data_IF_242906019204
#
_entry.id   IF_242906019204
#
_cell.length_a   1.000
_cell.length_b   1.000
_cell.length_c   1.000
_cell.angle_alpha   90.00
_cell.angle_beta   90.00
_cell.angle_gamma   90.00
#
_symmetry.space_group_name_H-M   'P 1'
#
loop_
_entity.id
_entity.type
_entity.pdbx_description
1 polymer ?
#
# COMPACT_ATOMS: atom_id res chain seq x y z
N UNK A 1 64.22 90.06 -23.20
CA UNK A 1 64.46 90.15 -25.33
C UNK A 1 63.31 89.69 -25.65
N UNK A 2 62.75 90.12 -26.84
CA UNK A 2 61.64 89.63 -27.47
C UNK A 2 61.79 88.32 -28.28
N UNK A 3 61.33 87.15 -27.97
CA UNK A 3 61.20 85.82 -28.66
C UNK A 3 60.26 85.87 -29.74
N UNK A 4 60.61 84.73 -30.45
CA UNK A 4 59.41 84.89 -31.78
C UNK A 4 58.29 83.47 -31.25
N UNK A 5 57.41 83.67 -32.02
CA UNK A 5 55.60 82.80 -31.18
C UNK A 5 56.21 81.71 -31.40
N UNK A 6 57.55 81.00 -31.49
CA UNK A 6 58.13 79.92 -30.85
C UNK A 6 58.56 80.05 -29.56
N UNK A 7 59.23 80.79 -29.13
CA UNK A 7 59.99 81.22 -28.26
C UNK A 7 61.47 81.09 -28.31
N UNK A 8 61.85 80.96 -29.95
CA UNK A 8 63.22 81.25 -30.11
C UNK A 8 63.69 83.33 -30.20
N UNK A 9 64.68 83.53 -29.51
CA UNK A 9 65.48 84.84 -29.69
C UNK A 9 65.95 84.67 -30.99
N UNK A 10 66.05 85.74 -31.95
CA UNK A 10 66.57 86.23 -32.64
C UNK A 10 67.52 87.27 -32.85
N UNK A 11 68.34 87.75 -33.71
CA UNK A 11 69.09 88.56 -33.18
C UNK A 11 67.92 89.52 -34.38
N UNK A 12 68.56 91.06 -33.76
CA UNK A 12 67.98 92.40 -34.89
C UNK A 12 68.06 92.16 -35.94
N UNK A 13 67.20 92.73 -37.21
CA UNK A 13 67.12 92.14 -38.75
C UNK A 13 68.57 92.65 -39.43
N UNK A 14 68.86 93.90 -38.53
CA UNK A 14 70.16 94.93 -39.05
C UNK A 14 71.55 94.09 -38.83
N UNK A 15 71.51 93.11 -38.38
CA UNK A 15 72.30 92.10 -38.03
C UNK A 15 73.36 91.28 -39.31
N UNK A 16 72.53 90.65 -40.06
CA UNK A 16 72.84 89.99 -41.17
C UNK A 16 73.28 90.50 -42.38
N UNK A 17 74.37 90.69 -43.39
CA UNK A 17 74.82 91.38 -44.03
C UNK A 17 74.07 90.64 -45.31
N UNK A 18 73.05 91.80 -46.22
CA UNK A 18 72.84 91.29 -47.38
C UNK A 18 73.08 91.62 -48.35
N UNK A 19 73.38 90.51 -49.16
CA UNK A 19 74.04 90.01 -50.54
C UNK A 19 73.66 91.18 -51.35
N UNK A 20 74.56 92.10 -52.00
CA UNK A 20 74.79 93.63 -52.67
C UNK A 20 74.87 94.69 -51.54
N UNK A 21 74.88 94.77 -50.27
CA UNK A 21 75.16 96.01 -49.70
C UNK A 21 76.62 96.00 -48.71
N UNK A 22 76.90 97.70 -48.61
CA UNK A 22 78.01 97.40 -47.86
C UNK A 22 78.20 96.69 -46.69
N UNK A 23 79.28 95.79 -46.21
CA UNK A 23 79.40 95.74 -44.97
C UNK A 23 79.70 96.15 -43.67
N UNK A 24 78.82 96.84 -42.79
CA UNK A 24 79.51 97.52 -42.16
C UNK A 24 80.35 96.53 -40.55
N UNK A 25 81.19 97.38 -39.82
CA UNK A 25 81.87 96.16 -38.89
C UNK A 25 80.56 95.95 -37.50
N UNK A 26 79.27 96.65 -37.52
CA UNK A 26 78.32 96.97 -36.65
C UNK A 26 77.57 95.68 -37.06
N UNK A 27 77.93 94.95 -37.87
CA UNK A 27 76.82 93.91 -38.33
C UNK A 27 77.24 92.33 -37.82
N UNK A 28 78.94 92.38 -37.74
CA UNK A 28 79.73 91.04 -37.55
C UNK A 28 80.43 91.07 -35.82
N UNK A 29 79.67 91.36 -34.88
CA UNK A 29 80.32 91.06 -33.82
C UNK A 29 79.78 89.82 -33.13
N UNK A 30 80.97 89.05 -32.52
CA UNK A 30 80.96 87.86 -32.41
C UNK A 30 80.17 87.73 -31.10
N UNK A 31 80.32 88.36 -30.01
CA UNK A 31 79.50 88.65 -28.51
C UNK A 31 77.72 88.48 -28.83
N UNK A 32 77.24 89.27 -30.05
CA UNK A 32 76.29 88.82 -30.47
C UNK A 32 75.34 87.91 -30.47
N UNK A 33 76.02 86.82 -31.66
CA UNK A 33 76.19 85.21 -31.91
C UNK A 33 76.43 84.78 -30.63
N UNK A 34 76.76 84.50 -29.80
CA UNK A 34 76.81 84.24 -29.09
C UNK A 34 76.33 84.38 -27.20
N UNK A 35 75.57 85.30 -27.51
CA UNK A 35 73.97 85.79 -26.51
C UNK A 35 72.95 85.08 -27.13
N UNK A 36 72.76 84.98 -28.49
CA UNK A 36 71.70 84.01 -29.23
C UNK A 36 71.90 83.02 -28.97
N UNK A 37 73.10 82.45 -29.04
CA UNK A 37 73.22 80.68 -28.54
C UNK A 37 73.14 80.60 -27.39
N UNK A 38 73.25 81.37 -26.29
CA UNK A 38 73.36 81.03 -24.65
C UNK A 38 71.81 81.26 -24.64
N UNK A 39 70.84 82.49 -25.15
CA UNK A 39 69.56 82.88 -25.02
C UNK A 39 68.19 81.45 -25.88
N UNK A 40 69.08 80.79 -26.39
CA UNK A 40 68.74 79.59 -27.07
C UNK A 40 68.68 78.43 -26.38
N UNK A 41 69.91 78.09 -25.96
CA UNK A 41 70.20 76.88 -25.21
C UNK A 41 69.67 76.68 -24.11
N UNK A 42 69.03 75.64 -23.43
CA UNK A 42 68.98 75.06 -21.80
C UNK A 42 69.82 75.47 -21.12
N UNK A 43 69.28 76.19 -20.06
CA UNK A 43 70.48 76.80 -19.04
C UNK A 43 70.60 75.91 -17.88
N UNK A 44 71.77 75.28 -17.19
CA UNK A 44 72.04 74.25 -16.12
C UNK A 44 71.53 74.47 -14.84
N UNK A 45 71.15 73.59 -13.95
CA UNK A 45 71.02 73.83 -12.88
C UNK A 45 71.67 75.22 -12.04
N UNK A 46 72.48 74.87 -12.16
CA UNK A 46 74.10 75.81 -11.38
C UNK A 46 73.49 77.71 -11.80
N UNK A 47 72.61 77.75 -12.69
CA UNK A 47 72.54 78.95 -12.80
C UNK A 47 70.85 79.60 -13.12
N UNK A 48 69.94 78.07 -12.65
CA UNK A 48 68.52 78.29 -12.25
C UNK A 48 67.74 77.81 -13.56
N UNK A 49 67.76 76.93 -14.27
CA UNK A 49 67.70 76.28 -15.39
C UNK A 49 66.82 74.43 -15.30
N UNK A 50 66.83 74.54 -16.06
CA UNK A 50 66.50 72.82 -15.71
C UNK A 50 67.23 72.17 -16.64
N UNK A 51 68.05 72.17 -17.29
CA UNK A 51 68.95 71.77 -18.75
C UNK A 51 68.20 70.82 -19.70
N UNK A 52 66.89 70.92 -19.65
CA UNK A 52 65.92 70.45 -20.52
C UNK A 52 65.53 71.36 -21.63
N UNK A 53 65.31 71.31 -22.73
CA UNK A 53 64.97 71.42 -23.94
C UNK A 53 63.17 71.20 -24.01
N UNK A 54 62.62 70.39 -23.25
CA UNK A 54 61.19 70.42 -23.23
C UNK A 54 60.76 69.31 -21.46
N UNK A 55 59.63 70.02 -21.10
CA UNK A 55 58.69 69.52 -20.28
C UNK A 55 59.42 68.21 -19.73
N UNK A 56 59.64 67.19 -20.78
CA UNK A 56 59.92 65.66 -19.96
C UNK A 56 61.62 65.66 -19.34
N UNK A 57 62.42 66.26 -20.30
CA UNK A 57 63.81 66.09 -20.51
C UNK A 57 63.86 67.20 -19.19
N UNK A 58 63.17 68.38 -18.43
CA UNK A 58 63.36 69.46 -17.72
C UNK A 58 63.01 68.37 -16.24
N UNK A 59 62.01 67.55 -16.34
CA UNK A 59 61.19 66.69 -15.17
C UNK A 59 62.59 65.08 -15.06
N UNK A 60 63.04 65.15 -16.04
CA UNK A 60 63.98 63.80 -15.72
C UNK A 60 65.41 64.33 -15.14
N UNK A 61 66.22 65.77 -15.83
CA UNK A 61 67.15 65.70 -14.98
C UNK A 61 66.82 66.60 -13.59
N UNK A 62 65.75 67.08 -13.08
CA UNK A 62 64.90 67.28 -11.95
C UNK A 62 64.59 65.82 -10.84
N UNK A 63 64.70 64.87 -11.63
CA UNK A 63 63.93 63.34 -10.50
C UNK A 63 62.87 63.73 -10.05
N UNK A 64 62.04 64.21 -11.02
CA UNK A 64 60.52 64.50 -10.94
C UNK A 64 59.70 63.69 -11.84
N UNK A 65 58.26 62.58 -11.23
CA UNK A 65 57.55 62.38 -12.35
C UNK A 65 56.39 63.64 -12.48
N UNK A 66 55.83 62.83 -13.66
CA UNK A 66 54.00 63.95 -14.24
C UNK A 66 53.28 63.33 -13.04
N UNK A 67 52.40 64.02 -13.46
CA UNK A 67 51.32 63.68 -12.57
C UNK A 67 50.68 62.03 -13.13
N UNK A 68 50.72 61.72 -14.20
CA UNK A 68 50.64 60.44 -15.14
C UNK A 68 51.61 59.26 -14.66
N UNK A 69 52.81 59.42 -14.57
CA UNK A 69 54.10 58.46 -14.03
C UNK A 69 53.97 58.31 -12.77
N UNK A 70 53.36 59.34 -11.70
CA UNK A 70 53.03 59.48 -10.53
C UNK A 70 52.39 58.41 -9.87
N UNK A 71 50.73 58.52 -11.03
CA UNK A 71 49.84 57.44 -10.91
C UNK A 71 50.08 56.54 -10.65
N UNK A 72 50.95 56.09 -12.23
CA UNK A 72 51.30 54.71 -12.67
C UNK A 72 52.12 53.73 -11.62
N UNK A 73 53.35 54.76 -11.18
CA UNK A 73 54.12 54.35 -10.28
C UNK A 73 53.28 53.86 -8.60
N UNK A 74 52.47 54.27 -8.48
CA UNK A 74 52.05 54.51 -7.10
C UNK A 74 50.56 52.96 -7.31
N UNK A 75 50.26 52.42 -8.50
CA UNK A 75 49.74 50.93 -9.35
C UNK A 75 49.86 50.48 -9.12
N UNK A 76 51.69 50.92 -10.06
CA UNK A 76 53.00 49.57 -9.99
C UNK A 76 53.15 48.71 -8.26
N UNK A 77 53.42 49.86 -7.64
CA UNK A 77 53.94 49.18 -6.45
C UNK A 77 52.75 48.70 -5.60
N UNK A 78 51.32 49.26 -6.08
CA UNK A 78 50.28 48.01 -5.21
C UNK A 78 50.29 47.01 -5.90
N UNK A 79 50.21 46.49 -7.22
CA UNK A 79 50.15 45.34 -7.69
C UNK A 79 51.23 44.43 -7.44
N UNK A 80 52.72 45.19 -6.99
CA UNK A 80 53.79 44.57 -6.37
C UNK A 80 53.61 43.64 -5.46
N UNK A 81 52.74 44.42 -4.63
CA UNK A 81 52.60 44.09 -3.09
C UNK A 81 52.02 42.41 -2.76
N UNK A 82 53.25 41.75 -2.15
CA UNK A 82 52.74 39.96 -1.76
C UNK A 82 51.30 40.08 -1.12
N UNK A 83 50.80 38.73 -1.78
CA UNK A 83 48.91 38.59 -1.23
C UNK A 83 49.21 38.04 0.06
N UNK A 84 48.44 38.61 1.51
CA UNK A 84 48.59 37.88 2.72
C UNK A 84 47.15 37.29 3.36
N UNK A 85 47.53 35.76 2.79
CA UNK A 85 46.45 34.94 2.84
C UNK A 85 45.73 34.98 4.05
N UNK A 86 46.11 35.05 4.86
CA UNK A 86 45.48 34.72 6.33
C UNK A 86 45.62 36.30 7.16
N UNK A 87 44.52 37.25 6.86
CA UNK A 87 44.84 38.71 7.41
C UNK A 87 44.07 38.29 8.69
N UNK A 88 44.78 39.40 10.41
CA UNK A 88 44.82 39.34 11.71
C UNK A 88 43.95 40.63 12.22
N UNK A 89 42.96 40.40 12.94
CA UNK A 89 42.49 41.24 13.91
C UNK A 89 42.82 42.88 13.49
N UNK A 90 44.62 42.55 13.75
CA UNK A 90 45.12 43.86 13.67
C UNK A 90 45.34 44.57 12.06
N UNK A 91 45.05 44.27 10.94
CA UNK A 91 44.99 44.42 9.80
C UNK A 91 44.10 45.19 9.28
N UNK A 92 44.58 46.05 8.24
CA UNK A 92 42.96 47.26 7.86
C UNK A 92 42.85 46.94 6.35
N UNK A 93 41.76 47.18 5.87
CA UNK A 93 41.41 47.39 4.49
C UNK A 93 40.51 49.01 4.68
N UNK A 94 41.69 49.25 3.35
CA UNK A 94 40.79 51.15 2.87
C UNK A 94 39.62 51.05 2.53
N UNK A 95 38.48 51.36 2.92
CA UNK A 95 37.13 51.95 2.63
C UNK A 95 36.74 52.85 2.09
N UNK A 96 35.83 53.30 1.57
CA UNK A 96 35.21 54.99 0.72
C UNK A 96 34.41 54.51 1.30
N UNK A 97 34.11 56.15 2.31
CA UNK A 97 32.95 56.50 3.05
C UNK A 97 32.17 57.57 2.50
N UNK A 98 30.72 57.11 1.63
CA UNK A 98 30.13 57.42 1.05
C UNK A 98 29.26 58.85 1.78
N UNK A 99 29.32 58.32 3.51
CA UNK A 99 28.94 59.22 3.79
C UNK A 99 29.72 60.68 4.42
N UNK A 100 30.86 60.62 4.65
CA UNK A 100 31.86 61.22 4.38
C UNK A 100 32.38 61.97 3.15
N UNK A 101 31.44 62.24 2.34
CA UNK A 101 31.24 62.38 0.86
C UNK A 101 33.11 61.28 0.03
N UNK A 102 33.02 60.29 0.39
CA UNK A 102 34.02 59.62 -0.38
C UNK A 102 35.27 59.62 0.13
N UNK A 103 35.87 59.83 0.99
CA UNK A 103 37.20 59.90 1.90
C UNK A 103 37.49 58.57 2.39
N UNK A 104 38.79 58.38 1.81
CA UNK A 104 39.03 56.89 1.83
C UNK A 104 39.59 57.00 4.00
N UNK A 105 38.87 55.90 4.38
CA UNK A 105 38.91 55.22 5.86
C UNK A 105 39.06 53.74 5.77
N UNK A 106 40.35 53.74 6.71
CA UNK A 106 40.76 52.18 7.60
C UNK A 106 39.50 51.66 8.58
N UNK A 107 39.19 50.21 8.17
CA UNK A 107 38.31 49.55 8.93
C UNK A 107 39.57 48.29 9.39
N UNK A 108 39.80 48.38 10.43
CA UNK A 108 40.20 47.04 11.20
C UNK A 108 39.40 45.37 10.57
N UNK A 109 40.47 44.22 10.35
CA UNK A 109 39.80 43.00 9.88
C UNK A 109 39.06 42.72 10.37
N UNK A 110 39.25 42.99 12.02
CA UNK A 110 38.37 42.45 13.09
C UNK A 110 36.87 43.00 13.22
N UNK A 111 36.72 44.33 12.41
CA UNK A 111 35.54 45.07 12.55
C UNK A 111 34.93 44.26 11.08
N UNK A 112 35.62 44.26 10.17
CA UNK A 112 35.02 43.65 8.90
C UNK A 112 34.42 42.30 9.23
N UNK A 113 35.06 41.42 9.78
CA UNK A 113 35.15 39.97 10.48
C UNK A 113 33.63 40.06 11.13
N UNK A 114 33.40 40.89 12.27
CA UNK A 114 32.46 41.35 13.00
C UNK A 114 31.29 41.59 11.71
N UNK A 115 31.19 42.39 11.17
CA UNK A 115 30.00 42.53 10.34
C UNK A 115 30.03 41.07 8.96
N UNK A 116 30.65 40.40 8.48
CA UNK A 116 30.18 39.54 8.35
C UNK A 116 30.41 37.77 9.47
N UNK A 117 29.63 38.09 10.10
CA UNK A 117 29.33 37.00 11.42
C UNK A 117 27.83 35.96 10.34
N UNK A 118 27.86 35.35 11.88
CA UNK A 118 26.82 34.72 11.66
C UNK A 118 25.11 34.96 12.07
N UNK A 119 24.84 35.75 12.72
CA UNK A 119 24.20 36.99 12.74
C UNK A 119 23.45 38.03 11.73
N UNK A 120 24.49 38.26 10.47
CA UNK A 120 24.30 39.06 9.57
C UNK A 120 23.79 37.88 8.61
N UNK A 121 24.46 37.15 8.57
CA UNK A 121 24.17 36.25 7.28
C UNK A 121 22.51 35.54 7.52
N UNK A 122 22.27 35.34 9.16
CA UNK A 122 21.29 34.85 9.15
C UNK A 122 20.44 35.73 8.77
N UNK A 123 20.27 36.99 8.84
CA UNK A 123 19.30 38.22 8.64
C UNK A 123 19.24 38.34 7.58
N UNK A 124 19.99 37.80 6.78
CA UNK A 124 19.90 38.20 5.05
C UNK A 124 19.03 36.50 4.73
N UNK A 125 18.93 35.56 5.03
CA UNK A 125 18.76 34.21 5.05
C UNK A 125 17.37 34.36 5.43
N UNK A 126 16.79 35.11 6.68
CA UNK A 126 15.55 35.50 6.87
C UNK A 126 14.81 36.33 6.42
N UNK A 127 15.26 37.19 5.45
CA UNK A 127 14.76 38.29 4.75
C UNK A 127 14.71 38.09 3.35
N UNK A 128 15.52 37.35 2.89
CA UNK A 128 14.88 36.45 1.58
C UNK A 128 13.44 36.22 1.19
N UNK A 129 13.17 36.31 0.21
CA UNK A 129 11.65 35.74 -0.49
C UNK A 129 11.86 34.31 0.15
N UNK A 130 10.58 33.75 0.08
CA UNK A 130 10.45 32.22 0.27
C UNK A 130 9.82 31.76 -0.87
N UNK A 131 10.11 30.19 -1.24
CA UNK A 131 10.22 29.45 -2.50
C UNK A 131 8.90 28.88 -2.59
N UNK A 132 7.96 28.76 -2.85
CA UNK A 132 6.17 27.96 -2.49
C UNK A 132 6.61 26.26 -2.62
N UNK A 133 7.31 25.96 -3.55
CA UNK A 133 7.77 24.86 -4.32
C UNK A 133 8.86 24.73 -4.81
N UNK A 134 9.34 23.68 -3.53
CA UNK A 134 10.99 23.52 -3.60
C UNK A 134 11.32 22.42 -5.17
N UNK A 135 12.19 22.99 -6.26
CA UNK A 135 12.77 21.96 -7.00
C UNK A 135 13.87 20.65 -6.32
N UNK A 136 14.12 19.44 -7.04
CA UNK A 136 14.95 18.78 -6.14
C UNK A 136 16.30 19.20 -6.30
N UNK A 137 16.57 19.99 -7.35
CA UNK A 137 18.09 20.91 -6.94
C UNK A 137 17.98 22.08 -6.08
N UNK A 138 17.18 22.30 -5.43
CA UNK A 138 17.22 23.46 -4.79
C UNK A 138 17.91 23.28 -3.28
N UNK A 139 19.02 24.24 -3.16
CA UNK A 139 19.56 23.65 -1.63
C UNK A 139 19.02 24.51 -0.17
N UNK A 140 18.91 24.13 0.73
CA UNK A 140 18.95 23.64 1.95
C UNK A 140 20.18 23.67 2.92
N UNK A 141 20.50 25.11 3.80
CA UNK A 141 21.78 25.34 4.04
C UNK A 141 21.00 25.00 5.75
N UNK A 142 22.08 24.47 6.32
CA UNK A 142 21.95 24.10 8.17
C UNK A 142 23.09 24.01 8.86
N UNK A 143 23.33 23.77 10.22
CA UNK A 143 24.38 23.94 11.14
C UNK A 143 24.48 22.36 11.44
N UNK A 144 25.85 21.99 11.06
CA UNK A 144 26.18 20.61 11.82
C UNK A 144 25.78 20.62 13.02
N UNK A 145 25.56 19.30 13.90
CA UNK A 145 25.16 19.03 15.71
C UNK A 145 26.56 18.92 16.22
N UNK A 146 27.11 19.70 16.74
CA UNK A 146 28.06 20.02 17.26
C UNK A 146 29.47 19.93 16.74
N UNK A 147 29.30 21.31 15.64
CA UNK A 147 30.41 21.38 15.13
C UNK A 147 30.31 22.61 14.80
N UNK A 148 29.46 23.20 14.83
CA UNK A 148 29.04 24.93 13.94
C UNK A 148 29.41 24.93 12.30
N UNK A 149 29.76 24.13 12.09
CA UNK A 149 30.30 23.35 10.78
C UNK A 149 28.59 23.90 9.67
N UNK A 150 28.69 24.98 8.41
CA UNK A 150 28.02 25.18 7.73
C UNK A 150 27.60 24.01 6.47
N UNK A 151 26.32 23.39 6.69
CA UNK A 151 26.22 22.26 5.89
C UNK A 151 25.19 22.48 4.61
N UNK A 152 25.09 22.19 3.73
CA UNK A 152 23.79 22.42 2.60
C UNK A 152 23.55 20.98 2.04
N UNK A 153 22.03 20.75 2.09
CA UNK A 153 21.58 19.52 1.46
C UNK A 153 20.38 19.65 0.40
N UNK A 154 20.20 19.51 -0.47
CA UNK A 154 18.92 19.28 -1.88
C UNK A 154 17.54 19.09 -1.24
N UNK A 155 16.93 19.35 -1.55
CA UNK A 155 15.42 19.41 -1.49
C UNK A 155 15.15 17.49 -2.02
N UNK A 156 15.47 17.19 -2.92
CA UNK A 156 15.28 16.48 -3.06
C UNK A 156 16.32 15.10 -2.46
N UNK A 157 16.97 15.43 -1.57
CA UNK A 157 17.70 14.53 -0.22
C UNK A 157 16.86 14.43 1.04
N UNK A 158 16.17 15.91 1.02
CA UNK A 158 15.38 16.22 2.14
C UNK A 158 13.89 15.01 2.01
N UNK A 159 13.61 15.31 0.51
CA UNK A 159 12.00 14.17 0.34
C UNK A 159 12.29 12.50 0.42
N UNK A 160 13.81 12.58 -0.18
CA UNK A 160 14.06 10.77 0.10
C UNK A 160 14.21 10.51 1.61
N UNK A 161 14.55 11.05 2.77
CA UNK A 161 14.89 11.19 3.70
C UNK A 161 13.60 10.96 4.51
N UNK A 162 12.46 12.09 4.10
CA UNK A 162 11.12 11.81 4.70
C UNK A 162 10.41 10.77 4.57
N UNK A 163 10.53 9.98 3.23
CA UNK A 163 10.00 8.98 2.51
C UNK A 163 10.24 7.79 2.95
N UNK A 164 11.55 7.86 3.73
CA UNK A 164 11.64 6.76 4.37
C UNK A 164 11.74 6.68 6.00
N UNK A 165 10.93 7.59 6.09
CA UNK A 165 10.26 7.57 7.47
C UNK A 165 8.83 7.86 7.74
N UNK A 166 8.30 8.09 6.68
CA UNK A 166 7.06 8.70 6.90
C UNK A 166 6.03 8.18 5.53
N UNK A 167 4.72 7.45 5.42
CA UNK A 167 4.23 7.60 4.85
C UNK A 167 3.45 8.29 3.87
N UNK A 168 3.59 8.50 2.53
CA UNK A 168 3.32 9.26 1.75
C UNK A 168 1.75 9.21 1.25
N UNK A 169 0.74 10.90 1.49
CA UNK A 169 -0.42 10.98 1.30
C UNK A 169 -0.31 11.54 -0.41
N UNK A 170 -0.70 10.98 -1.04
CA UNK A 170 -1.49 10.83 -2.43
C UNK A 170 -2.49 10.94 -2.98
N UNK A 171 -3.22 11.92 -3.25
CA UNK A 171 -5.00 11.93 -3.61
C UNK A 171 -5.46 11.32 -2.93
N UNK A 172 -5.55 11.80 -1.37
CA UNK A 172 -6.14 10.89 -0.46
C UNK A 172 -6.09 9.67 -0.24
N UNK A 173 -4.46 8.45 -0.85
CA UNK A 173 -4.07 7.39 -0.21
C UNK A 173 -2.66 7.30 0.19
N UNK A 174 -3.05 7.00 1.11
CA UNK A 174 -1.13 6.29 1.99
C UNK A 174 -0.34 5.42 1.12
N UNK A 175 0.41 5.67 0.78
CA UNK A 175 1.01 4.88 0.38
C UNK A 175 2.72 4.45 1.45
N UNK A 176 3.28 3.03 0.93
CA UNK A 176 4.42 3.13 2.08
C UNK A 176 3.90 1.72 3.09
N UNK A 177 5.36 1.59 3.40
CA UNK A 177 5.44 0.37 4.30
C UNK A 177 5.40 0.61 5.90
N UNK A 178 4.56 0.47 6.50
CA UNK A 178 4.09 0.45 8.10
C UNK A 178 5.05 -0.74 9.03
N UNK A 179 6.26 -0.28 8.67
CA UNK A 179 7.29 -1.11 9.74
C UNK A 179 6.89 -1.08 11.43
N UNK A 180 5.79 -1.12 11.76
CA UNK A 180 5.08 -0.86 13.59
C UNK A 180 6.13 -2.44 14.25
N UNK A 181 6.71 -2.16 15.44
CA UNK A 181 7.10 -3.17 15.97
C UNK A 181 6.15 -4.14 16.60
N UNK A 182 5.07 -3.75 16.37
CA UNK A 182 3.63 -4.40 16.86
C UNK A 182 3.02 -4.31 15.32
N UNK A 183 3.16 -4.75 14.13
CA UNK A 183 1.66 -5.57 13.87
C UNK A 183 0.53 -5.20 13.42
N UNK A 184 0.53 -4.01 12.25
CA UNK A 184 -0.92 -4.24 11.39
C UNK A 184 -0.85 -3.98 9.55
N UNK A 185 -0.87 -4.61 9.20
CA UNK A 185 -0.19 -4.99 7.65
C UNK A 185 -1.45 -5.06 6.62
N UNK A 186 -1.80 -3.28 6.47
CA UNK A 186 -3.15 -3.44 5.36
C UNK A 186 -1.95 -3.32 3.97
N UNK A 187 -2.21 -4.35 3.19
CA UNK A 187 -2.10 -4.72 2.08
C UNK A 187 -3.43 -4.33 0.84
N UNK A 188 -2.51 -3.71 -0.41
CA UNK A 188 -4.08 -2.85 -0.98
C UNK A 188 -4.63 -4.17 -1.87
N UNK A 189 -4.18 -4.93 -2.44
CA UNK A 189 -4.94 -6.07 -3.31
C UNK A 189 -5.53 -7.55 -2.71
N UNK A 190 -5.62 -7.12 -1.29
CA UNK A 190 -5.95 -8.03 -0.14
C UNK A 190 -5.85 -7.76 1.33
N UNK A 191 -6.60 -6.98 1.39
CA UNK A 191 -6.57 -6.30 2.88
C UNK A 191 -6.76 -7.19 3.89
N UNK A 192 -5.66 -7.74 4.70
CA UNK A 192 -5.26 -8.69 5.87
C UNK A 192 -5.31 -7.76 7.01
N UNK A 193 -6.05 -8.01 8.36
CA UNK A 193 -5.82 -8.62 9.79
C UNK A 193 -5.01 -9.57 10.34
N UNK A 194 -3.99 -9.23 10.54
CA UNK A 194 -2.75 -10.21 11.02
C UNK A 194 -2.63 -10.09 12.34
N UNK A 195 -3.08 -10.88 13.18
CA UNK A 195 -2.94 -11.27 14.44
C UNK A 195 -1.48 -12.09 15.07
N UNK A 196 -0.74 -11.72 15.33
CA UNK A 196 0.96 -12.14 15.28
C UNK A 196 0.94 -12.27 16.81
N UNK A 197 1.41 -13.65 17.39
CA UNK A 197 1.50 -13.91 19.08
C UNK A 197 2.92 -13.16 19.32
N UNK A 198 3.43 -12.59 20.72
CA UNK A 198 4.63 -12.52 20.70
C UNK A 198 5.98 -13.13 20.40
N UNK A 199 5.45 -14.27 19.75
CA UNK A 199 6.51 -15.59 19.57
C UNK A 199 6.92 -15.14 18.01
N UNK A 200 6.15 -14.20 17.32
CA UNK A 200 6.33 -14.10 15.86
C UNK A 200 5.75 -14.77 14.90
N UNK A 201 4.62 -15.71 16.04
CA UNK A 201 3.53 -16.49 15.27
C UNK A 201 2.35 -15.88 14.44
N UNK A 202 2.12 -16.34 13.43
CA UNK A 202 0.40 -16.06 12.90
C UNK A 202 -0.57 -16.98 13.80
N UNK A 203 -1.01 -16.16 14.52
CA UNK A 203 -1.96 -17.14 15.07
C UNK A 203 -3.60 -16.39 14.54
N UNK A 204 -3.97 -15.40 14.13
CA UNK A 204 -5.04 -15.44 13.61
C UNK A 204 -5.27 -14.32 12.46
N UNK A 205 -5.62 -14.89 11.05
CA UNK A 205 -5.59 -13.64 10.19
C UNK A 205 -7.25 -13.22 10.02
N UNK A 206 -7.86 -11.94 9.26
CA UNK A 206 -8.90 -11.78 9.03
C UNK A 206 -8.78 -11.32 7.78
N UNK A 207 -9.35 -12.14 6.53
CA UNK A 207 -8.88 -12.22 5.12
C UNK A 207 -9.76 -11.72 4.54
N UNK A 208 -10.29 -10.08 3.82
CA UNK A 208 -10.92 -9.57 2.83
C UNK A 208 -10.75 -10.23 1.69
N UNK A 209 -11.10 -11.06 0.57
CA UNK A 209 -10.35 -11.24 -0.39
C UNK A 209 -11.21 -10.64 -1.55
N UNK A 210 -11.01 -9.56 -2.31
CA UNK A 210 -11.27 -8.61 -2.61
C UNK A 210 -11.47 -8.44 -4.48
N UNK A 211 -10.41 -10.08 -4.55
CA UNK A 211 -9.93 -10.48 -6.07
C UNK A 211 -10.77 -11.30 -6.86
N UNK A 212 -11.83 -11.06 -7.25
CA UNK A 212 -12.61 -11.52 -8.77
C UNK A 212 -12.36 -13.04 -9.29
N UNK A 213 -11.49 -14.04 -8.42
CA UNK A 213 -11.94 -15.41 -8.97
C UNK A 213 -12.58 -16.40 -8.90
N UNK A 214 -12.59 -16.16 -6.77
CA UNK A 214 -13.73 -17.50 -6.19
C UNK A 214 -14.41 -16.69 -5.12
N UNK A 215 -15.18 -15.61 -5.41
CA UNK A 215 -16.52 -15.59 -4.50
C UNK A 215 -15.96 -15.29 -3.45
N UNK A 216 -14.90 -14.51 -2.96
CA UNK A 216 -14.90 -14.58 -1.11
C UNK A 216 -14.86 -13.25 -0.21
N UNK A 217 -16.10 -13.42 -0.03
CA UNK A 217 -16.39 -12.09 0.70
C UNK A 217 -15.34 -11.64 2.35
N UNK A 218 -15.13 -12.86 2.81
CA UNK A 218 -14.76 -13.11 4.07
C UNK A 218 -13.65 -13.94 4.46
N UNK A 219 -12.56 -14.38 5.25
CA UNK A 219 -12.03 -15.49 5.52
C UNK A 219 -11.40 -15.47 7.32
N UNK A 220 -11.72 -16.55 7.67
CA UNK A 220 -10.90 -16.88 9.13
C UNK A 220 -10.29 -18.09 8.85
N UNK A 221 -8.55 -17.65 9.43
CA UNK A 221 -8.06 -18.80 9.17
C UNK A 221 -6.61 -18.66 10.24
N UNK A 222 -6.79 -20.11 11.13
CA UNK A 222 -5.73 -19.97 12.10
C UNK A 222 -4.30 -20.65 11.33
N UNK A 223 -3.37 -19.95 11.48
CA UNK A 223 -2.51 -20.69 10.58
C UNK A 223 -2.39 -20.56 8.52
N UNK A 224 -2.13 -21.79 8.69
CA UNK A 224 -2.44 -22.13 7.31
C UNK A 224 -3.44 -22.77 6.58
N UNK A 225 -4.47 -23.28 8.03
CA UNK A 225 -5.76 -23.68 7.78
C UNK A 225 -7.13 -22.68 8.01
N UNK A 226 -8.04 -22.42 6.94
CA UNK A 226 -9.33 -22.10 6.71
C UNK A 226 -9.96 -22.72 8.00
N UNK A 227 -10.54 -21.87 8.85
CA UNK A 227 -11.65 -22.07 9.84
C UNK A 227 -12.85 -21.71 9.34
N UNK A 228 -13.26 -20.55 8.60
CA UNK A 228 -14.37 -20.60 7.69
C UNK A 228 -14.22 -19.53 6.79
N UNK A 229 -15.16 -19.38 6.13
CA UNK A 229 -15.66 -18.04 4.66
C UNK A 229 -16.64 -17.50 5.17
N UNK A 230 -17.00 -16.53 4.58
CA UNK A 230 -18.53 -15.83 3.68
C UNK A 230 -17.91 -15.67 2.31
N UNK A 231 -18.55 -16.14 1.70
CA UNK A 231 -18.34 -15.94 0.02
C UNK A 231 -19.75 -14.94 -0.36
N UNK A 232 -19.34 -14.32 -1.41
CA UNK A 232 -20.00 -13.42 -1.92
C UNK A 232 -21.23 -14.01 -3.13
N UNK A 233 -21.33 -15.45 -3.32
CA UNK A 233 -22.64 -15.89 -3.32
C UNK A 233 -23.16 -16.47 -2.69
N UNK A 234 -23.15 -16.34 -1.74
CA UNK A 234 -23.72 -16.21 0.19
C UNK A 234 -23.73 -17.59 0.69
N UNK A 235 -22.80 -18.71 -0.36
CA UNK A 235 -22.33 -19.43 0.50
C UNK A 235 -21.52 -19.27 1.57
N UNK A 236 -21.53 -20.10 3.12
CA UNK A 236 -20.29 -20.19 3.72
C UNK A 236 -19.78 -21.56 4.42
N UNK A 237 -18.80 -21.83 4.78
CA UNK A 237 -18.06 -23.03 5.01
C UNK A 237 -17.56 -22.73 6.93
N UNK A 238 -17.77 -23.37 7.43
CA UNK A 238 -16.73 -23.73 8.79
C UNK A 238 -16.78 -24.88 9.08
N UNK A 239 -15.21 -24.86 10.27
CA UNK A 239 -14.65 -26.05 10.57
C UNK A 239 -15.81 -25.91 11.42
N UNK A 240 -15.91 -27.49 12.17
CA UNK A 240 -16.77 -28.07 12.93
C UNK A 240 -18.50 -27.74 12.89
N UNK A 241 -18.40 -27.84 14.21
CA UNK A 241 -20.48 -27.96 14.14
C UNK A 241 -20.46 -26.25 13.71
N UNK A 242 -21.59 -26.41 12.98
CA UNK A 242 -22.63 -24.77 12.85
C UNK A 242 -24.34 -24.95 13.39
N UNK A 243 -23.92 -24.48 14.24
CA UNK A 243 -24.65 -24.37 15.51
C UNK A 243 -26.10 -23.67 15.11
N UNK A 244 -27.52 -24.00 15.47
CA UNK A 244 -28.67 -23.08 15.22
C UNK A 244 -29.45 -22.25 16.45
N UNK A 245 -30.08 -21.49 16.50
CA UNK A 245 -31.07 -21.15 17.84
C UNK A 245 -29.87 -20.47 18.97
N UNK A 246 -29.79 -21.06 20.08
CA UNK A 246 -29.20 -21.24 21.23
C UNK A 246 -27.85 -22.35 21.76
N UNK A 247 -27.68 -22.34 20.42
CA UNK A 247 -26.46 -23.53 20.58
C UNK A 247 -26.80 -25.03 20.60
N UNK A 248 -27.88 -25.31 20.55
CA UNK A 248 -28.72 -26.84 21.09
C UNK A 248 -29.12 -27.26 20.15
N UNK A 249 -29.19 -27.04 18.91
CA UNK A 249 -29.43 -28.05 17.56
C UNK A 249 -27.74 -27.08 16.89
N UNK A 250 -27.64 -28.46 16.05
CA UNK A 250 -26.31 -28.40 15.15
C UNK A 250 -26.45 -29.35 13.93
N UNK A 251 -25.69 -28.43 12.69
CA UNK A 251 -25.52 -29.47 11.85
C UNK A 251 -23.89 -29.93 11.90
N UNK A 252 -23.73 -31.62 11.98
CA UNK A 252 -22.63 -32.08 11.99
C UNK A 252 -21.61 -31.83 11.00
N UNK A 253 -20.09 -32.14 11.24
CA UNK A 253 -19.19 -32.15 10.11
C UNK A 253 -19.49 -33.42 8.77
N UNK A 254 -20.48 -34.41 9.52
CA UNK A 254 -20.68 -35.88 8.93
C UNK A 254 -21.65 -35.41 7.90
N UNK A 255 -22.58 -34.18 8.02
CA UNK A 255 -23.93 -33.44 7.48
C UNK A 255 -25.59 -34.56 7.94
N UNK A 256 -24.97 -35.26 9.37
CA UNK A 256 -26.18 -35.35 10.26
C UNK A 256 -26.61 -34.18 10.88
N UNK A 257 -27.84 -33.98 11.34
CA UNK A 257 -28.67 -32.91 12.37
C UNK A 257 -29.08 -33.42 13.47
N UNK A 258 -28.18 -33.00 14.45
CA UNK A 258 -28.94 -33.17 15.82
C UNK A 258 -29.63 -31.75 16.21
N UNK A 259 -30.74 -32.28 17.28
CA UNK A 259 -31.51 -31.53 17.72
C UNK A 259 -32.61 -32.04 18.82
N UNK A 260 -33.43 -31.17 19.58
CA UNK A 260 -34.43 -31.33 20.44
C UNK A 260 -35.49 -32.26 20.01
N UNK A 261 -35.99 -31.59 18.75
CA UNK A 261 -36.75 -31.84 17.69
C UNK A 261 -36.69 -33.18 17.14
N UNK A 262 -35.42 -33.91 17.43
CA UNK A 262 -35.36 -35.41 16.83
C UNK A 262 -34.98 -36.49 18.16
N UNK A 263 -35.18 -35.77 19.31
CA UNK A 263 -34.48 -36.37 20.42
C UNK A 263 -32.98 -36.73 20.66
N UNK A 264 -32.20 -36.30 20.02
CA UNK A 264 -30.39 -36.64 19.28
C UNK A 264 -30.42 -35.74 18.16
N UNK A 265 -29.53 -37.65 17.26
CA UNK A 265 -29.37 -37.60 15.76
C UNK A 265 -30.79 -37.74 14.85
N UNK A 266 -30.86 -36.84 13.63
CA UNK A 266 -32.12 -37.12 13.04
C UNK A 266 -31.38 -38.66 12.41
N UNK A 267 -30.59 -38.71 12.05
CA UNK A 267 -29.96 -40.52 11.75
C UNK A 267 -30.76 -41.66 12.53
N UNK A 268 -30.88 -41.76 13.78
CA UNK A 268 -31.46 -42.66 14.71
C UNK A 268 -32.56 -42.43 14.76
N UNK A 269 -33.24 -41.13 14.87
CA UNK A 269 -34.60 -40.78 14.69
C UNK A 269 -35.24 -41.12 13.72
N UNK A 270 -34.17 -41.53 11.98
CA UNK A 270 -34.79 -41.76 10.95
C UNK A 270 -35.49 -43.36 10.75
N UNK A 271 -33.77 -43.86 11.61
CA UNK A 271 -33.83 -45.49 11.70
C UNK A 271 -34.86 -46.11 12.81
N UNK A 272 -35.14 -45.44 13.91
CA UNK A 272 -36.28 -45.94 15.12
C UNK A 272 -37.64 -45.73 14.13
N UNK A 273 -38.09 -44.82 13.45
CA UNK A 273 -38.92 -44.79 12.74
C UNK A 273 -39.41 -45.28 11.24
N UNK A 274 -38.47 -45.70 10.59
CA UNK A 274 -38.68 -46.56 9.57
C UNK A 274 -38.56 -48.06 9.65
N UNK A 275 -38.03 -47.94 11.08
CA UNK A 275 -38.30 -50.07 11.94
C UNK A 275 -39.72 -50.16 12.35
N UNK A 276 -39.84 -48.84 12.98
CA UNK A 276 -41.68 -49.04 13.44
C UNK A 276 -42.38 -49.09 12.44
N UNK A 277 -42.29 -48.52 11.18
CA UNK A 277 -42.84 -48.82 10.07
C UNK A 277 -43.04 -49.80 9.64
N UNK A 278 -41.78 -50.67 9.68
CA UNK A 278 -40.94 -51.85 8.82
C UNK A 278 -42.54 -53.11 9.40
N UNK A 279 -41.97 -52.88 11.05
CA UNK A 279 -42.82 -53.70 12.15
C UNK A 279 -44.33 -53.92 11.57
N UNK A 280 -44.51 -52.36 11.47
CA UNK A 280 -46.24 -52.47 11.22
C UNK A 280 -46.42 -52.83 9.72
N UNK A 281 -45.91 -52.92 8.92
CA UNK A 281 -46.03 -53.75 7.56
C UNK A 281 -46.12 -55.11 7.43
N UNK A 282 -44.98 -55.88 8.06
CA UNK A 282 -44.64 -57.06 8.65
C UNK A 282 -46.09 -57.81 9.46
N UNK A 283 -46.55 -56.98 10.05
CA UNK A 283 -47.45 -57.41 10.95
C UNK A 283 -48.90 -56.80 10.03
N UNK A 284 -48.90 -55.98 9.50
CA UNK A 284 -50.42 -56.03 8.36
C UNK A 284 -49.98 -57.21 7.23
N UNK A 285 -49.01 -57.43 6.65
CA UNK A 285 -48.57 -58.53 5.85
C UNK A 285 -48.70 -59.74 6.17
N UNK A 286 -48.26 -60.33 7.57
CA UNK A 286 -49.04 -61.09 8.15
C UNK A 286 -49.86 -61.46 8.51
N UNK A 287 -51.18 -60.86 9.05
CA UNK A 287 -52.23 -60.87 9.43
C UNK A 287 -52.75 -60.85 7.76
N UNK A 288 -53.06 -59.92 6.88
CA UNK A 288 -53.39 -60.58 5.63
C UNK A 288 -53.01 -61.53 5.11
N UNK A 289 -52.20 -62.82 5.14
CA UNK A 289 -51.83 -63.95 4.66
C UNK A 289 -52.78 -64.81 5.76
N UNK A 290 -52.44 -64.68 7.11
CA UNK A 290 -53.49 -65.66 7.84
C UNK A 290 -55.21 -65.42 7.76
N UNK A 291 -55.50 -64.02 7.45
CA UNK A 291 -57.10 -64.17 6.58
C UNK A 291 -57.00 -64.77 5.36
N UNK A 292 -56.27 -64.63 4.67
CA UNK A 292 -56.21 -65.63 3.63
C UNK A 292 -56.20 -67.11 3.82
N UNK A 293 -55.60 -67.90 4.40
CA UNK A 293 -55.15 -68.98 4.67
C UNK A 293 -56.16 -69.42 5.64
N UNK A 294 -56.91 -68.97 6.78
CA UNK A 294 -58.26 -69.11 7.59
C UNK A 294 -59.20 -68.85 6.58
N UNK A 295 -59.38 -68.28 5.01
CA UNK A 295 -60.61 -68.32 4.87
C UNK A 295 -60.31 -69.57 3.50
N UNK A 296 -59.13 -70.54 3.46
CA UNK A 296 -58.87 -71.85 3.09
C UNK A 296 -59.41 -73.05 3.72
N UNK A 297 -59.94 -72.80 4.84
CA UNK A 297 -60.59 -73.77 5.98
C UNK A 297 -61.96 -74.73 5.60
N UNK A 298 -61.57 -75.48 4.98
CA UNK A 298 -62.74 -76.51 4.63
C UNK A 298 -64.12 -76.11 4.78
N UNK A 299 -64.92 -75.35 4.54
CA UNK A 299 -66.10 -75.12 5.13
C UNK A 299 -65.97 -73.26 5.28
N UNK A 300 -65.26 -72.63 5.32
CA UNK A 300 -64.97 -70.97 5.25
C UNK A 300 -66.84 -70.20 4.06
N UNK A 301 -67.16 -69.34 4.74
CA UNK A 301 -68.15 -68.86 3.50
C UNK A 301 -67.83 -68.64 2.31
N UNK A 302 -68.61 -69.09 1.46
CA UNK A 302 -68.00 -69.79 -0.11
C UNK A 302 -67.75 -70.44 -0.42
N UNK A 303 -66.94 -71.56 0.71
CA UNK A 303 -66.44 -72.37 0.26
C UNK A 303 -67.33 -74.07 0.17
N UNK A 304 -67.00 -74.61 -0.43
CA UNK A 304 -67.89 -76.21 -0.18
C UNK A 304 -66.81 -77.56 0.66
N UNK A 305 -67.65 -78.26 0.92
CA UNK A 305 -66.65 -79.47 2.37
C UNK A 305 -67.51 -80.48 2.40
N UNK A 306 -67.07 -81.78 2.01
CA UNK A 306 -67.90 -82.81 2.34
C UNK A 306 -67.84 -83.10 4.15
N UNK A 307 -69.01 -83.27 4.48
CA UNK A 307 -68.72 -83.01 5.97
C UNK A 307 -70.02 -84.10 5.91
N UNK A 308 -69.96 -85.21 7.33
CA UNK A 308 -70.38 -85.70 8.16
C UNK A 308 -71.66 -85.39 8.70
N UNK A 309 -73.14 -85.50 8.64
CA UNK A 309 -74.19 -85.31 9.51
C UNK A 309 -74.65 -86.11 10.54
N UNK A 310 -74.52 -85.70 12.14
CA UNK A 310 -74.69 -86.33 13.16
C UNK A 310 -75.77 -86.53 13.78
N UNK A 311 -76.73 -85.26 13.33
CA UNK A 311 -78.30 -85.65 13.64
C UNK A 311 -78.68 -86.86 12.75
N UNK A 312 -79.89 -86.89 13.97
CA UNK A 312 -80.87 -87.98 13.11
C UNK A 312 -81.93 -87.60 12.35
N UNK A 313 -81.94 -88.39 10.93
CA UNK A 313 -82.40 -88.21 10.09
C UNK A 313 -82.27 -87.62 8.42
N UNK A 314 -83.03 -87.90 7.48
CA UNK A 314 -82.02 -87.93 5.87
C UNK A 314 -82.16 -86.18 5.55
N UNK A 315 -81.07 -85.68 5.46
CA UNK A 315 -80.57 -84.52 4.91
C UNK A 315 -81.07 -84.31 3.19
N UNK A 316 -82.04 -83.63 2.94
CA UNK A 316 -82.16 -83.47 1.69
C UNK A 316 -81.55 -82.17 1.10
N UNK A 317 -80.98 -82.03 -0.45
CA UNK A 317 -80.53 -80.92 -0.94
C UNK A 317 -81.33 -79.98 -0.83
N UNK A 318 -80.49 -78.24 -0.36
CA UNK A 318 -81.18 -77.18 -0.10
C UNK A 318 -81.91 -77.29 1.71
N UNK A 319 -81.33 -78.64 2.04
CA UNK A 319 -81.84 -78.24 3.85
C UNK A 319 -80.62 -77.55 4.54
N UNK A 320 -80.64 -76.35 5.90
CA UNK A 320 -79.75 -75.88 6.08
C UNK A 320 -79.59 -76.88 7.28
N UNK A 321 -78.42 -76.82 7.43
CA UNK A 321 -78.05 -77.78 9.04
C UNK A 321 -76.72 -76.49 9.67
N UNK A 322 -76.95 -76.48 10.67
CA UNK A 322 -75.77 -76.13 12.11
C UNK A 322 -74.72 -76.64 11.58
N UNK A 323 -73.62 -75.49 11.75
CA UNK A 323 -72.00 -76.65 11.67
C UNK A 323 -71.80 -77.27 12.91
N UNK A 324 -72.52 -76.87 13.83
CA UNK A 324 -72.45 -77.67 15.28
C UNK A 324 -72.69 -79.66 14.82
N UNK A 325 -73.72 -79.36 14.00
CA UNK A 325 -73.83 -80.90 13.76
C UNK A 325 -73.32 -81.59 12.75
N UNK A 326 -72.66 -80.99 12.36
CA UNK A 326 -71.38 -81.39 10.90
C UNK A 326 -70.42 -81.79 11.60
N UNK A 327 -69.65 -82.91 11.14
CA UNK A 327 -68.02 -82.99 11.59
C UNK A 327 -67.15 -83.80 10.51
N UNK A 328 -66.10 -83.22 10.28
CA UNK A 328 -65.25 -83.48 9.44
C UNK A 328 -64.32 -84.55 9.21
N UNK A 329 -63.47 -85.32 8.34
CA UNK A 329 -62.54 -86.36 8.81
C UNK A 329 -61.41 -85.58 8.04
N UNK A 330 -60.19 -85.63 8.68
CA UNK A 330 -58.92 -85.39 7.68
C UNK A 330 -58.71 -86.98 7.14
N UNK A 331 -57.93 -86.83 6.39
CA UNK A 331 -57.56 -88.26 5.61
C UNK A 331 -56.12 -89.01 6.27
N UNK A 332 -56.80 -89.32 7.41
CA UNK A 332 -55.36 -89.27 8.42
C UNK A 332 -56.28 -90.27 9.16
N UNK A 333 -57.25 -91.03 9.25
CA UNK A 333 -57.61 -92.15 10.27
C UNK A 333 -58.94 -91.90 10.42
N UNK A 334 -59.80 -92.82 10.95
CA UNK A 334 -61.40 -93.09 11.44
C UNK A 334 -61.73 -92.07 12.54
N UNK A 335 -61.35 -91.54 12.83
CA UNK A 335 -61.95 -90.35 14.01
C UNK A 335 -62.49 -88.88 13.76
N UNK A 336 -63.67 -88.91 13.56
CA UNK A 336 -64.11 -87.37 13.47
C UNK A 336 -63.37 -86.61 14.13
N UNK A 337 -62.81 -85.85 13.19
CA UNK A 337 -62.27 -84.92 13.58
C UNK A 337 -62.80 -83.12 13.53
N UNK A 338 -63.03 -82.54 14.49
CA UNK A 338 -63.44 -81.54 14.99
C UNK A 338 -64.93 -81.54 14.36
N UNK A 339 -65.67 -80.41 14.83
CA UNK A 339 -66.86 -79.22 14.12
C UNK A 339 -66.40 -78.36 12.99
N UNK A 340 -66.98 -78.41 11.66
CA UNK A 340 -66.46 -77.16 10.71
C UNK A 340 -67.12 -75.74 11.32
N UNK A 341 -66.25 -74.58 10.82
CA UNK A 341 -66.93 -73.25 11.44
C UNK A 341 -68.46 -73.01 11.94
N UNK A 342 -68.56 -72.16 12.94
CA UNK A 342 -70.20 -71.75 13.30
C UNK A 342 -70.58 -71.38 11.82
N UNK A 343 -72.15 -71.94 11.62
CA UNK A 343 -72.75 -71.37 10.65
C UNK A 343 -73.56 -72.24 9.95
N UNK A 344 -74.90 -71.86 9.11
CA UNK A 344 -75.28 -72.65 8.29
C UNK A 344 -75.39 -72.79 7.34
N UNK A 345 -74.80 -74.35 6.83
CA UNK A 345 -74.34 -75.29 5.84
C UNK A 345 -75.56 -75.91 4.74
N UNK A 346 -75.55 -75.85 3.89
CA UNK A 346 -76.81 -76.05 2.82
C UNK A 346 -76.28 -77.75 2.02
N UNK A 347 -77.18 -78.45 2.47
CA UNK A 347 -76.83 -79.56 1.21
C UNK A 347 -76.82 -79.83 -0.05
N UNK A 348 -75.98 -79.93 -0.31
CA UNK A 348 -75.68 -79.88 -1.91
C UNK A 348 -75.89 -80.94 -2.70
N UNK A 349 -76.33 -82.52 -2.28
CA UNK A 349 -76.33 -83.65 -2.47
C UNK A 349 -75.27 -84.43 -1.88
N UNK A 350 -75.55 -86.07 -1.65
CA UNK A 350 -75.29 -87.11 -0.69
C UNK A 350 -74.74 -87.64 -1.71
N UNK A 351 -73.66 -88.78 -0.98
CA UNK A 351 -73.23 -90.13 -1.35
C UNK A 351 -73.46 -91.34 -1.06
N UNK A 352 -74.26 -92.15 -1.37
CA UNK A 352 -74.39 -93.40 0.30
C UNK A 352 -72.85 -94.64 -0.28
N UNK A 353 -72.18 -93.80 1.28
CA UNK A 353 -71.12 -94.47 1.65
C UNK A 353 -71.05 -95.89 2.02
N UNK A 354 -72.24 -97.05 1.57
CA UNK A 354 -71.99 -98.29 2.01
C UNK A 354 -73.38 -98.53 3.20
N UNK A 355 -73.16 -99.90 3.75
CA UNK A 355 -74.57 -100.31 4.35
C UNK A 355 -75.03 -99.91 5.32
N UNK A 356 -73.70 -98.77 5.87
CA UNK A 356 -74.53 -98.63 7.89
C UNK A 356 -74.93 -97.26 8.04
N UNK A 357 -75.73 -97.25 7.08
CA UNK A 357 -76.41 -95.78 7.43
C UNK A 357 -75.95 -94.29 7.39
N UNK A 358 -74.54 -94.10 7.46
CA UNK A 358 -73.39 -93.21 7.08
C UNK A 358 -73.37 -92.37 5.78
N UNK A 359 -74.00 -90.86 5.69
CA UNK A 359 -74.04 -90.72 4.13
C UNK A 359 -73.00 -89.38 4.73
N UNK A 360 -71.90 -89.51 3.60
CA UNK A 360 -71.17 -87.78 3.59
C UNK A 360 -71.94 -87.11 2.18
N UNK A 361 -71.92 -85.92 2.55
CA UNK A 361 -73.07 -85.52 2.20
C UNK A 361 -71.88 -83.80 2.24
N UNK A 362 -72.19 -83.34 0.36
CA UNK A 362 -70.83 -82.46 0.03
C UNK A 362 -72.35 -81.04 0.62
N UNK A 363 -71.57 -80.27 1.83
CA UNK A 363 -72.10 -78.97 2.08
C UNK A 363 -71.46 -77.44 1.45
N UNK A 364 -72.50 -76.75 1.29
CA UNK A 364 -71.79 -75.40 0.42
C UNK A 364 -71.82 -74.51 2.15
N UNK A 365 -71.28 -73.82 2.28
CA UNK A 365 -71.77 -72.83 3.25
C UNK A 365 -71.81 -71.21 2.65
N UNK A 366 -72.72 -70.97 2.39
CA UNK A 366 -73.93 -69.47 2.15
C UNK A 366 -73.10 -68.44 3.02
N UNK A 367 -72.79 -67.50 2.57
CA UNK A 367 -72.57 -66.31 3.05
C UNK A 367 -73.75 -65.93 3.87
#
# INVERSE_FOLDING_TARGET
>A
MPRNGQGVYSLPPVYEAVTGETIEAQQHNVPLEDIASDLNNARPISTGGTGGQSATQARENLDVYSKTESVQAAKDAIGELEAKETPVDADSVVIVDSEDGNKPKKSLWSKVKALVNTASVGAAVAGANGKETPEDGDFFAGVGAGGSTMFKTTWGNIKAALDLRFLRLVGGTLTGQLVSLANMYIQKDVPRFLFISPSGAVEWSLQANITNTNNLGFQIKWGSVEIGSFKTDGSFTAFGLVYAGNGTAFLSGTGDINGAQWGGYLSEYLNTQIAALNATIETRSYQRTQDFLVNQVPGSLGSYGFFYYTGSGIVTPGTAIAGSQLVWSSAWGNSSTGSPPTGSYYSMGYCDAGPQTARTTLFLRRA
#
